data_IF_527427375873
#
_entry.id   IF_527427375873
#
_cell.length_a   1.000
_cell.length_b   1.000
_cell.length_c   1.000
_cell.angle_alpha   90.00
_cell.angle_beta   90.00
_cell.angle_gamma   90.00
#
_symmetry.space_group_name_H-M   'P 1'
#
loop_
_entity.id
_entity.type
_entity.pdbx_description
1 polymer ?
#
# COMPACT_ATOMS: atom_id res chain seq x y z
N UNK A 1 -3.37 -46.29 2.18
CA UNK A 1 -4.75 -45.45 2.84
C UNK A 1 -5.38 -44.96 2.14
N UNK A 2 -7.00 -45.61 2.87
CA UNK A 2 -8.38 -45.01 2.24
C UNK A 2 -8.71 -44.13 2.88
N UNK A 3 -9.34 -42.94 2.35
CA UNK A 3 -10.15 -41.46 3.04
C UNK A 3 -11.13 -42.22 2.68
N UNK A 4 -12.17 -42.09 3.98
CA UNK A 4 -14.18 -42.45 3.84
C UNK A 4 -14.24 -40.79 3.73
N UNK A 5 -15.14 -40.87 2.41
CA UNK A 5 -16.07 -39.88 2.15
C UNK A 5 -17.45 -40.70 2.58
N UNK A 6 -18.33 -39.37 3.61
CA UNK A 6 -19.31 -40.18 4.17
C UNK A 6 -20.65 -38.82 3.36
N UNK A 7 -20.67 -39.31 2.54
CA UNK A 7 -22.59 -39.16 2.26
C UNK A 7 -23.40 -39.57 3.55
N UNK A 8 -24.37 -38.82 3.71
CA UNK A 8 -25.34 -38.85 4.57
C UNK A 8 -26.25 -38.36 3.42
N UNK A 9 -27.46 -39.54 3.86
CA UNK A 9 -28.84 -39.72 3.02
C UNK A 9 -29.96 -39.24 3.74
N UNK A 10 -31.06 -38.50 3.54
CA UNK A 10 -31.96 -38.05 4.31
C UNK A 10 -33.46 -39.00 3.77
N UNK A 11 -33.45 -40.06 4.23
CA UNK A 11 -35.05 -41.00 3.71
C UNK A 11 -36.04 -40.74 4.74
N UNK A 12 -36.84 -40.78 4.85
CA UNK A 12 -38.21 -42.03 3.73
C UNK A 12 -39.03 -41.62 3.25
N UNK A 13 -39.48 -42.22 2.00
CA UNK A 13 -40.68 -42.33 1.64
C UNK A 13 -41.11 -43.66 1.84
N UNK A 14 -42.55 -44.05 2.07
CA UNK A 14 -42.69 -44.98 2.41
C UNK A 14 -44.87 -44.80 2.42
N UNK A 15 -45.31 -45.49 1.49
CA UNK A 15 -47.29 -45.87 1.86
C UNK A 15 -47.63 -47.55 2.39
N UNK A 16 -48.55 -47.33 3.50
CA UNK A 16 -48.97 -48.56 3.60
C UNK A 16 -50.74 -48.09 4.64
N UNK A 17 -51.68 -48.38 4.11
CA UNK A 17 -52.62 -47.83 4.36
C UNK A 17 -53.32 -49.25 5.45
N UNK A 18 -53.74 -48.81 6.77
CA UNK A 18 -54.12 -49.43 8.15
C UNK A 18 -55.26 -48.77 8.69
N UNK A 19 -56.64 -49.34 8.39
CA UNK A 19 -57.42 -48.15 8.98
C UNK A 19 -57.68 -48.22 10.76
N UNK A 20 -57.32 -47.89 11.44
CA UNK A 20 -58.17 -47.41 12.91
C UNK A 20 -58.61 -46.24 13.20
N UNK A 21 -59.95 -46.11 13.73
CA UNK A 21 -60.39 -44.75 14.40
C UNK A 21 -59.61 -44.47 15.38
N UNK A 22 -58.56 -43.60 15.28
CA UNK A 22 -58.44 -42.98 16.70
C UNK A 22 -57.93 -41.17 15.47
N UNK A 23 -58.22 -40.52 17.11
CA UNK A 23 -58.56 -39.00 16.70
C UNK A 23 -57.24 -38.27 16.04
N UNK A 24 -57.63 -38.27 14.55
CA UNK A 24 -56.42 -37.52 13.58
C UNK A 24 -55.80 -36.09 14.41
N UNK A 25 -55.34 -36.15 15.58
CA UNK A 25 -54.23 -35.19 16.01
C UNK A 25 -52.82 -35.49 15.13
N UNK A 26 -53.23 -35.21 13.47
CA UNK A 26 -52.20 -34.65 12.35
C UNK A 26 -50.86 -34.37 13.21
N UNK A 27 -50.07 -34.48 13.23
CA UNK A 27 -48.93 -33.78 13.47
C UNK A 27 -48.24 -33.31 12.74
N UNK A 28 -48.55 -32.50 11.95
CA UNK A 28 -48.01 -31.54 10.86
C UNK A 28 -46.42 -31.47 11.23
N UNK A 29 -45.22 -32.10 10.74
CA UNK A 29 -44.46 -32.69 10.71
C UNK A 29 -43.41 -31.17 10.81
N UNK A 30 -42.93 -30.80 12.07
CA UNK A 30 -42.84 -29.38 12.40
C UNK A 30 -41.41 -29.56 11.98
N UNK A 31 -40.50 -28.10 11.55
CA UNK A 31 -39.43 -28.08 10.66
C UNK A 31 -39.48 -28.27 9.14
N UNK A 32 -38.34 -28.33 8.76
CA UNK A 32 -38.66 -28.39 6.90
C UNK A 32 -39.41 -29.12 6.00
N UNK A 33 -40.20 -28.46 5.41
CA UNK A 33 -41.45 -28.49 4.35
C UNK A 33 -41.25 -28.67 2.84
N UNK A 34 -41.01 -29.48 1.82
CA UNK A 34 -40.94 -28.89 0.37
C UNK A 34 -42.56 -28.11 0.26
N UNK A 35 -42.56 -27.23 -0.78
CA UNK A 35 -43.74 -26.37 -1.27
C UNK A 35 -43.49 -26.07 -2.41
N UNK A 36 -43.59 -27.22 -3.44
CA UNK A 36 -43.69 -26.59 -4.82
C UNK A 36 -41.72 -27.11 -5.47
N UNK A 37 -41.55 -26.13 -5.72
CA UNK A 37 -39.91 -26.11 -6.14
C UNK A 37 -39.63 -25.20 -5.38
N UNK A 38 -39.80 -25.02 -4.06
CA UNK A 38 -39.02 -24.35 -2.97
C UNK A 38 -39.39 -24.64 -1.69
N UNK A 39 -39.04 -24.54 0.00
CA UNK A 39 -38.91 -24.82 1.09
C UNK A 39 -39.70 -23.82 1.98
N UNK A 40 -40.58 -24.50 3.04
CA UNK A 40 -41.17 -24.04 3.67
C UNK A 40 -40.77 -24.50 5.40
N UNK A 41 -40.78 -23.76 6.12
CA UNK A 41 -40.74 -24.71 7.65
C UNK A 41 -42.04 -24.23 8.12
N UNK A 42 -41.90 -25.22 9.20
CA UNK A 42 -43.22 -25.27 10.16
C UNK A 42 -43.14 -25.34 11.56
N UNK A 43 -43.75 -23.92 12.31
CA UNK A 43 -43.00 -23.99 13.49
C UNK A 43 -44.02 -25.23 14.25
N UNK A 44 -43.96 -24.64 15.82
CA UNK A 44 -44.60 -26.25 16.30
C UNK A 44 -45.92 -26.35 16.89
N UNK A 45 -46.82 -24.68 16.43
CA UNK A 45 -48.35 -24.35 15.71
C UNK A 45 -48.63 -24.75 14.64
N UNK A 46 -48.11 -25.67 13.88
CA UNK A 46 -48.25 -26.18 12.44
C UNK A 46 -48.04 -24.83 11.49
N UNK A 47 -48.24 -23.93 12.35
CA UNK A 47 -48.01 -22.63 10.83
C UNK A 47 -46.70 -22.28 10.56
N UNK A 48 -46.81 -21.40 9.21
CA UNK A 48 -45.15 -21.22 8.11
C UNK A 48 -44.85 -20.42 9.13
N UNK A 49 -43.51 -20.26 9.09
CA UNK A 49 -42.65 -19.26 9.95
C UNK A 49 -42.25 -18.28 8.75
N UNK A 50 -41.97 -17.26 9.38
CA UNK A 50 -41.97 -15.99 9.13
C UNK A 50 -40.72 -14.89 9.32
N UNK A 51 -39.85 -14.58 8.41
CA UNK A 51 -38.68 -13.81 8.76
C UNK A 51 -37.24 -14.88 9.18
N UNK A 52 -36.48 -14.49 9.79
CA UNK A 52 -35.09 -14.96 10.28
C UNK A 52 -35.38 -16.38 11.35
N UNK A 53 -34.68 -17.63 10.68
CA UNK A 53 -34.18 -18.74 10.70
C UNK A 53 -33.06 -18.42 11.65
N UNK A 54 -32.53 -19.31 12.72
CA UNK A 54 -31.35 -20.37 13.25
C UNK A 54 -31.23 -21.30 13.44
N UNK A 55 -30.82 -21.91 12.65
CA UNK A 55 -30.21 -23.40 12.81
C UNK A 55 -28.58 -23.47 13.42
N UNK A 56 -28.32 -25.15 13.34
CA UNK A 56 -27.23 -25.23 13.69
C UNK A 56 -26.04 -25.06 12.71
N UNK A 57 -26.63 -25.00 11.51
CA UNK A 57 -25.95 -24.85 10.34
C UNK A 57 -25.30 -23.55 9.67
N UNK A 58 -26.52 -22.24 10.76
CA UNK A 58 -26.44 -20.98 9.77
C UNK A 58 -27.71 -20.11 10.26
N UNK A 59 -28.15 -19.27 9.47
CA UNK A 59 -29.40 -18.41 9.17
C UNK A 59 -30.07 -18.72 8.17
N UNK A 60 -31.06 -18.40 8.06
CA UNK A 60 -32.30 -18.75 6.81
C UNK A 60 -33.03 -17.59 7.10
N UNK A 61 -33.44 -17.28 5.56
CA UNK A 61 -34.84 -16.19 6.08
C UNK A 61 -36.20 -16.82 4.81
N UNK A 62 -37.24 -16.46 5.62
CA UNK A 62 -38.41 -16.98 5.18
C UNK A 62 -39.06 -15.71 4.87
N UNK A 63 -39.57 -15.65 3.61
CA UNK A 63 -40.53 -14.37 2.91
C UNK A 63 -41.87 -14.27 3.73
N UNK A 64 -41.98 -13.01 3.88
CA UNK A 64 -42.70 -12.65 4.98
C UNK A 64 -44.39 -12.35 4.47
N UNK A 65 -44.84 -12.72 3.33
CA UNK A 65 -45.97 -12.59 3.17
C UNK A 65 -45.77 -13.92 3.24
N UNK A 66 -45.33 -14.69 1.97
CA UNK A 66 -45.27 -16.32 1.50
C UNK A 66 -45.14 -17.24 2.82
N UNK A 67 -44.03 -17.09 3.15
CA UNK A 67 -43.10 -18.28 4.43
C UNK A 67 -42.86 -19.18 3.53
N UNK A 68 -42.09 -18.69 2.11
CA UNK A 68 -41.36 -18.98 1.38
C UNK A 68 -39.64 -19.47 1.47
N UNK A 69 -38.72 -20.16 1.72
CA UNK A 69 -37.68 -19.82 1.31
C UNK A 69 -36.65 -18.93 0.99
N UNK A 70 -35.69 -18.29 1.05
CA UNK A 70 -35.15 -16.90 0.52
C UNK A 70 -33.44 -17.87 -0.28
N UNK A 71 -33.69 -17.52 -1.20
CA UNK A 71 -32.28 -17.93 -2.36
C UNK A 71 -31.94 -16.68 -3.51
N UNK A 72 -30.65 -16.65 -3.51
CA UNK A 72 -30.16 -15.49 -3.93
C UNK A 72 -29.87 -13.88 -3.27
N UNK A 73 -29.88 -12.37 -3.40
CA UNK A 73 -30.02 -11.42 -3.16
C UNK A 73 -31.46 -11.09 -2.71
N UNK A 74 -30.96 -10.85 -1.26
CA UNK A 74 -32.30 -10.15 -0.69
C UNK A 74 -32.39 -8.55 0.40
N UNK A 75 -32.84 -7.91 0.05
CA UNK A 75 -32.82 -6.64 0.50
C UNK A 75 -33.69 -6.80 2.32
N UNK A 76 -33.52 -6.94 3.26
CA UNK A 76 -33.72 -6.78 4.49
C UNK A 76 -33.75 -5.94 5.50
N UNK A 77 -34.64 -5.26 5.92
CA UNK A 77 -34.15 -3.79 6.58
C UNK A 77 -32.80 -2.96 6.36
N UNK A 78 -33.11 -2.65 4.72
CA UNK A 78 -32.61 -1.65 3.81
C UNK A 78 -30.69 -2.15 4.21
N UNK A 79 -30.60 -3.36 4.39
CA UNK A 79 -29.54 -3.89 4.22
C UNK A 79 -29.75 -5.29 3.17
N UNK A 80 -28.77 -5.60 2.29
CA UNK A 80 -28.68 -6.45 1.32
C UNK A 80 -27.90 -7.92 2.00
N UNK A 81 -28.52 -9.07 1.60
CA UNK A 81 -28.16 -10.46 1.92
C UNK A 81 -27.89 -11.52 0.95
N UNK A 82 -26.89 -12.10 0.85
CA UNK A 82 -27.04 -13.22 0.04
C UNK A 82 -27.44 -14.87 0.69
N UNK A 83 -28.40 -15.29 0.12
CA UNK A 83 -28.43 -16.86 0.42
C UNK A 83 -28.47 -18.18 -0.65
N UNK A 84 -27.17 -18.84 -0.05
CA UNK A 84 -26.94 -19.75 -0.73
C UNK A 84 -28.33 -20.44 -1.72
N UNK A 85 -27.75 -21.01 -2.78
CA UNK A 85 -29.14 -22.26 -3.31
C UNK A 85 -29.84 -23.17 -2.32
N UNK A 86 -29.49 -23.77 -1.15
CA UNK A 86 -29.77 -24.48 -0.48
C UNK A 86 -29.99 -23.27 0.64
N UNK A 87 -30.20 -21.98 0.92
CA UNK A 87 -31.32 -21.15 1.47
C UNK A 87 -30.39 -20.92 2.97
N UNK A 88 -28.98 -21.24 2.85
CA UNK A 88 -28.19 -20.42 4.11
C UNK A 88 -27.55 -19.17 3.91
N UNK A 89 -27.63 -18.11 5.00
CA UNK A 89 -26.81 -17.28 4.82
C UNK A 89 -25.65 -17.10 4.42
N UNK A 90 -25.04 -15.97 3.54
CA UNK A 90 -23.66 -15.83 3.08
C UNK A 90 -23.02 -15.54 4.70
N UNK A 91 -21.93 -15.51 4.67
CA UNK A 91 -20.57 -14.36 5.47
C UNK A 91 -19.23 -15.09 4.43
N UNK A 92 -18.93 -13.76 4.67
CA UNK A 92 -17.14 -14.16 3.67
C UNK A 92 -17.61 -13.59 2.93
N UNK A 93 -16.47 -14.22 1.92
CA UNK A 93 -16.31 -14.13 0.27
C UNK A 93 -17.40 -14.67 -0.25
N UNK A 94 -18.17 -14.28 -1.38
CA UNK A 94 -19.25 -15.03 -1.77
C UNK A 94 -18.35 -14.35 -3.51
N UNK A 95 -18.33 -15.67 -4.56
CA UNK A 95 -18.10 -14.95 -6.21
C UNK A 95 -19.60 -15.65 -6.98
N UNK A 96 -19.94 -14.36 -7.46
CA UNK A 96 -21.21 -14.47 -8.29
C UNK A 96 -21.30 -13.86 -9.05
N UNK A 97 -21.76 -13.86 -10.63
CA UNK A 97 -21.75 -13.64 -11.95
C UNK A 97 -19.89 -13.13 -12.13
N UNK A 98 -19.37 -13.91 -11.96
CA UNK A 98 -17.55 -13.81 -11.99
C UNK A 98 -17.33 -12.44 -11.17
N UNK A 99 -18.00 -11.89 -10.50
CA UNK A 99 -17.92 -10.85 -9.75
C UNK A 99 -17.52 -11.55 -7.96
N UNK A 100 -16.63 -10.45 -7.35
CA UNK A 100 -16.44 -10.87 -6.04
C UNK A 100 -17.22 -9.89 -5.25
N UNK A 101 -17.77 -10.71 -4.13
CA UNK A 101 -18.73 -9.89 -2.77
C UNK A 101 -18.06 -10.29 -1.69
N UNK A 102 -18.19 -9.94 -0.62
CA UNK A 102 -18.27 -9.79 0.68
C UNK A 102 -19.68 -9.51 2.23
N UNK A 103 -19.68 -10.74 2.29
CA UNK A 103 -20.64 -10.22 3.73
C UNK A 103 -19.95 -10.42 4.93
N UNK A 104 -20.50 -9.26 5.77
CA UNK A 104 -19.69 -9.39 7.46
C UNK A 104 -20.27 -10.61 7.86
N UNK A 105 -20.06 -10.97 9.39
CA UNK A 105 -20.39 -12.01 9.96
C UNK A 105 -21.79 -11.67 10.48
N UNK A 106 -22.67 -10.73 10.97
CA UNK A 106 -23.98 -10.70 10.74
C UNK A 106 -24.61 -11.08 9.11
N UNK A 107 -23.81 -11.30 8.25
CA UNK A 107 -24.39 -11.66 6.69
C UNK A 107 -24.45 -10.16 5.98
N UNK A 108 -24.19 -9.18 6.30
CA UNK A 108 -24.39 -7.95 5.79
C UNK A 108 -23.35 -7.71 4.56
N UNK A 109 -24.01 -7.17 3.58
CA UNK A 109 -23.03 -6.82 2.31
C UNK A 109 -22.39 -5.73 2.72
N UNK A 110 -21.03 -5.59 2.65
CA UNK A 110 -20.38 -4.51 2.63
C UNK A 110 -20.16 -3.72 1.48
N UNK A 111 -20.61 -2.62 1.29
CA UNK A 111 -20.75 -1.56 -0.02
C UNK A 111 -20.05 -0.31 0.12
N UNK A 112 -19.73 0.15 -0.46
CA UNK A 112 -19.18 1.99 -0.60
C UNK A 112 -18.21 2.12 -0.09
N UNK A 113 -17.34 1.13 0.80
CA UNK A 113 -16.61 1.27 1.59
C UNK A 113 -15.27 0.29 1.43
N UNK A 114 -14.20 0.72 2.36
CA UNK A 114 -13.13 0.19 2.60
C UNK A 114 -13.38 -1.23 3.62
N UNK A 115 -12.76 -2.03 3.31
CA UNK A 115 -12.77 -3.48 3.93
C UNK A 115 -11.45 -4.09 4.51
N UNK A 116 -10.89 -4.10 5.72
CA UNK A 116 -9.64 -4.87 5.74
C UNK A 116 -9.95 -6.84 6.52
N UNK A 117 -9.34 -7.39 6.28
CA UNK A 117 -9.30 -8.47 6.31
C UNK A 117 -7.87 -9.06 7.01
N UNK A 118 -7.15 -8.95 8.06
CA UNK A 118 -5.83 -9.43 8.52
C UNK A 118 -4.92 -8.16 8.16
N UNK A 119 -3.95 -8.32 7.51
CA UNK A 119 -3.13 -7.45 6.99
C UNK A 119 -3.46 -6.22 5.49
N UNK A 120 -4.98 -7.16 5.05
CA UNK A 120 -4.60 -6.84 3.18
C UNK A 120 -5.88 -5.67 3.31
N UNK A 121 -5.69 -4.85 2.79
CA UNK A 121 -7.15 -3.86 2.43
C UNK A 121 -7.59 -4.15 0.61
N UNK A 122 -9.09 -4.15 1.25
CA UNK A 122 -9.84 -4.65 -0.12
C UNK A 122 -10.75 -3.28 -0.53
N UNK A 123 -12.01 -2.72 -1.47
CA UNK A 123 -12.55 -1.35 -1.68
C UNK A 123 -13.52 -1.97 -2.09
N UNK A 124 -14.91 -2.23 -1.64
CA UNK A 124 -15.85 -2.70 -2.18
C UNK A 124 -16.52 -1.92 -2.47
N UNK A 125 -16.92 -1.53 -4.01
CA UNK A 125 -17.81 -0.82 -4.80
C UNK A 125 -19.05 -0.41 -4.63
N UNK A 126 -20.01 0.44 -5.12
CA UNK A 126 -21.57 0.74 -4.25
C UNK A 126 -22.55 -0.11 -4.56
N UNK A 127 -22.42 -1.23 -5.50
CA UNK A 127 -23.02 -2.83 -6.07
C UNK A 127 -22.65 -3.35 -5.03
N UNK A 128 -21.85 -3.31 -4.47
CA UNK A 128 -20.61 -4.38 -3.28
C UNK A 128 -19.91 -5.20 -3.68
N UNK A 129 -19.21 -5.15 -5.05
CA UNK A 129 -18.25 -5.17 -6.09
C UNK A 129 -16.53 -5.13 -5.10
N UNK A 130 -16.02 -6.11 -5.15
CA UNK A 130 -14.93 -6.06 -4.99
C UNK A 130 -14.01 -5.08 -6.19
N UNK A 131 -13.40 -4.03 -5.64
CA UNK A 131 -12.49 -3.52 -6.68
C UNK A 131 -11.26 -4.21 -7.21
N UNK A 132 -10.84 -3.93 -8.50
CA UNK A 132 -9.53 -4.42 -9.15
C UNK A 132 -9.38 -3.26 -10.21
N UNK A 133 -7.98 -3.07 -10.23
CA UNK A 133 -7.20 -2.09 -10.97
C UNK A 133 -6.92 -0.63 -10.54
N UNK A 134 -7.07 0.35 -11.09
CA UNK A 134 -7.17 1.52 -10.76
C UNK A 134 -8.42 2.14 -10.26
N UNK A 135 -8.61 2.84 -9.02
CA UNK A 135 -9.50 3.71 -8.64
C UNK A 135 -9.05 4.98 -7.83
N UNK A 136 -9.86 6.15 -8.10
CA UNK A 136 -10.32 7.21 -7.24
C UNK A 136 -11.07 6.91 -6.21
N UNK A 137 -10.61 6.87 -4.78
CA UNK A 137 -11.20 7.20 -3.38
C UNK A 137 -10.56 8.48 -3.33
N UNK A 138 -12.12 9.25 -2.56
CA UNK A 138 -11.28 10.73 -1.76
C UNK A 138 -10.80 11.16 -2.28
N UNK A 139 -10.36 11.70 -3.86
CA UNK A 139 -9.41 12.11 -4.68
C UNK A 139 -8.58 11.71 -4.88
N UNK A 140 -8.01 10.85 -4.52
CA UNK A 140 -6.80 9.49 -4.54
C UNK A 140 -6.85 8.62 -5.39
N UNK A 141 -5.62 8.52 -6.16
CA UNK A 141 -5.90 7.09 -6.84
C UNK A 141 -4.95 6.02 -6.01
N UNK A 142 -5.77 4.65 -6.21
CA UNK A 142 -5.65 3.38 -5.57
C UNK A 142 -5.50 2.21 -6.49
N UNK A 143 -4.77 1.45 -6.75
CA UNK A 143 -4.54 0.07 -7.36
C UNK A 143 -4.99 -0.83 -6.63
N UNK A 144 -5.69 -1.79 -6.96
CA UNK A 144 -6.17 -3.02 -6.38
C UNK A 144 -5.62 -3.77 -7.81
N UNK A 145 -5.08 -5.16 -7.20
CA UNK A 145 -4.53 -6.31 -7.97
C UNK A 145 -5.73 -7.15 -8.08
N UNK A 146 -5.32 -8.24 -8.99
CA UNK A 146 -6.23 -9.04 -9.68
C UNK A 146 -6.99 -10.21 -8.52
N UNK A 147 -6.47 -9.60 -7.38
CA UNK A 147 -7.20 -10.57 -6.28
C UNK A 147 -8.05 -9.91 -5.55
N UNK A 148 -7.91 -8.56 -5.92
CA UNK A 148 -8.88 -7.45 -5.17
C UNK A 148 -7.84 -6.67 -3.91
N UNK A 149 -6.58 -7.37 -3.60
CA UNK A 149 -5.84 -6.71 -2.59
C UNK A 149 -5.02 -5.08 -3.22
N UNK A 150 -4.98 -4.10 -2.10
CA UNK A 150 -4.56 -2.80 -2.37
C UNK A 150 -3.06 -3.36 -2.82
N UNK A 151 -2.62 -2.44 -3.34
CA UNK A 151 -1.19 -2.06 -3.51
C UNK A 151 -0.60 -1.03 -2.67
N UNK A 152 0.75 -1.13 -2.51
CA UNK A 152 1.66 -0.99 -1.70
C UNK A 152 3.28 -0.39 -2.01
N UNK A 153 3.85 0.39 -1.87
CA UNK A 153 5.65 0.26 -2.51
C UNK A 153 5.21 0.53 -4.51
N UNK A 154 6.64 0.13 -4.80
CA UNK A 154 6.86 0.25 -6.38
C UNK A 154 5.95 -0.91 -7.06
N UNK A 155 4.92 -0.32 -8.42
CA UNK A 155 3.83 -1.22 -8.65
C UNK A 155 4.78 -0.89 -10.40
N UNK A 156 5.11 -2.26 -10.94
CA UNK A 156 5.11 -2.41 -12.49
C UNK A 156 3.94 -2.90 -12.93
N UNK A 157 3.54 -1.55 -14.22
CA UNK A 157 2.17 -2.39 -15.07
C UNK A 157 2.72 -1.90 -16.49
N UNK A 158 2.54 -3.39 -17.20
CA UNK A 158 3.43 -3.24 -18.45
C UNK A 158 4.80 -2.30 -18.27
N UNK A 159 5.41 -1.63 -19.04
CA UNK A 159 6.35 -0.81 -19.05
C UNK A 159 6.34 0.10 -17.55
N UNK A 160 5.14 0.53 -17.24
CA UNK A 160 5.36 1.40 -16.12
C UNK A 160 5.49 1.72 -15.01
N UNK A 161 5.90 2.15 -14.20
CA UNK A 161 6.24 1.72 -13.04
C UNK A 161 5.35 3.27 -12.39
N UNK A 162 5.02 2.91 -11.45
CA UNK A 162 4.01 3.57 -10.54
C UNK A 162 4.76 3.31 -8.07
N UNK A 163 4.16 4.59 -8.01
CA UNK A 163 4.09 4.20 -6.58
C UNK A 163 3.23 4.59 -5.57
N UNK A 164 3.15 3.39 -4.79
CA UNK A 164 1.75 3.67 -3.80
C UNK A 164 2.60 4.08 -2.22
N UNK A 165 2.09 5.18 -1.68
CA UNK A 165 2.71 5.39 -0.53
C UNK A 165 1.99 4.03 0.47
N UNK A 166 2.44 4.39 1.88
CA UNK A 166 1.91 3.68 3.17
C UNK A 166 0.57 3.36 3.27
N UNK A 167 -0.42 4.46 2.73
CA UNK A 167 -1.41 4.89 2.96
C UNK A 167 -2.28 4.35 1.77
N UNK A 168 -1.36 3.91 0.74
CA UNK A 168 -2.21 3.05 -0.22
C UNK A 168 -2.61 4.32 -1.28
N UNK A 169 -1.87 5.44 -1.37
CA UNK A 169 -2.29 6.43 -2.39
C UNK A 169 -1.26 6.75 -3.38
N UNK A 170 -1.43 6.89 -4.90
CA UNK A 170 -0.51 6.51 -5.62
C UNK A 170 0.47 8.49 -5.74
N UNK A 171 1.42 8.21 -5.69
CA UNK A 171 2.55 9.36 -5.47
C UNK A 171 2.43 9.83 -6.61
N UNK A 172 2.85 11.32 -7.16
CA UNK A 172 3.13 11.81 -8.29
C UNK A 172 4.49 12.97 -7.58
N UNK A 173 4.75 13.57 -9.22
CA UNK A 173 6.02 14.50 -8.70
C UNK A 173 6.95 13.97 -8.53
N UNK A 174 8.09 15.32 -7.82
CA UNK A 174 9.05 14.26 -7.09
C UNK A 174 9.05 14.19 -5.64
N UNK A 175 9.78 13.18 -5.43
CA UNK A 175 9.61 11.75 -4.09
C UNK A 175 11.20 11.05 -3.69
N UNK A 176 11.44 11.36 -2.65
CA UNK A 176 12.26 10.53 -2.33
C UNK A 176 11.80 9.48 -1.42
N UNK A 177 12.45 8.16 -2.34
CA UNK A 177 12.20 6.89 -1.39
C UNK A 177 13.48 6.09 -1.14
N UNK A 178 13.42 5.30 -0.27
CA UNK A 178 14.70 5.02 0.65
C UNK A 178 15.96 5.61 -0.23
N UNK A 179 15.73 6.94 0.37
CA UNK A 179 17.46 7.70 0.21
C UNK A 179 17.70 8.39 -1.32
N UNK A 180 16.83 7.50 -2.27
CA UNK A 180 17.01 8.03 -3.41
C UNK A 180 16.03 9.11 -4.08
N UNK A 181 16.35 10.02 -4.92
CA UNK A 181 15.29 10.84 -5.28
C UNK A 181 14.20 10.09 -6.84
N UNK A 182 13.55 10.42 -7.19
CA UNK A 182 12.67 9.79 -8.28
C UNK A 182 11.46 10.87 -8.79
N UNK A 183 11.17 11.16 -10.22
CA UNK A 183 10.02 11.71 -10.91
C UNK A 183 9.06 10.48 -11.30
N UNK A 184 7.98 11.40 -10.60
CA UNK A 184 6.51 10.20 -10.93
C UNK A 184 5.82 11.51 -11.82
N UNK A 185 5.32 11.18 -13.28
CA UNK A 185 4.59 12.39 -13.85
C UNK A 185 3.50 12.31 -13.16
N UNK A 186 2.56 13.42 -13.87
CA UNK A 186 1.01 13.86 -13.40
C UNK A 186 -0.02 12.63 -13.54
N UNK A 187 0.30 11.50 -14.05
CA UNK A 187 -0.38 10.18 -14.42
C UNK A 187 0.33 8.91 -13.04
N UNK A 188 1.64 9.45 -12.37
CA UNK A 188 2.34 8.81 -11.45
C UNK A 188 2.87 7.77 -12.14
N UNK A 189 3.38 8.15 -13.47
CA UNK A 189 4.59 7.19 -14.19
C UNK A 189 5.41 7.93 -13.82
N UNK A 190 6.82 6.49 -13.60
CA UNK A 190 8.00 6.86 -13.49
C UNK A 190 8.67 7.13 -14.53
N UNK A 191 9.43 8.59 -14.43
CA UNK A 191 9.91 9.04 -15.74
C UNK A 191 11.42 8.82 -15.70
N UNK A 192 12.05 8.23 -16.71
CA UNK A 192 13.51 8.02 -16.97
C UNK A 192 14.20 9.12 -17.85
N UNK A 193 15.50 9.16 -18.14
CA UNK A 193 16.33 9.50 -19.04
C UNK A 193 16.34 11.23 -18.57
N UNK A 194 16.98 12.53 -19.12
CA UNK A 194 16.76 13.86 -19.39
C UNK A 194 15.23 14.36 -18.49
N UNK A 195 15.73 15.23 -17.75
CA UNK A 195 14.03 15.76 -17.19
C UNK A 195 14.58 17.53 -16.91
N UNK A 196 13.51 18.52 -17.31
CA UNK A 196 13.82 19.88 -17.14
C UNK A 196 12.42 20.24 -16.27
N UNK A 197 12.65 20.95 -15.21
CA UNK A 197 11.75 21.83 -14.41
C UNK A 197 11.60 23.11 -15.21
N UNK A 198 12.34 24.03 -15.83
CA UNK A 198 11.80 24.87 -16.46
C UNK A 198 13.27 26.04 -15.98
N UNK A 199 13.66 25.67 -14.79
CA UNK A 199 15.42 26.37 -14.43
C UNK A 199 16.44 25.44 -14.78
N UNK A 200 16.18 24.23 -14.16
CA UNK A 200 16.97 22.92 -13.94
C UNK A 200 16.86 21.63 -14.90
N UNK A 201 18.57 21.27 -15.52
CA UNK A 201 17.92 19.98 -15.73
C UNK A 201 18.80 18.83 -14.82
N UNK A 202 17.81 17.44 -14.96
CA UNK A 202 18.15 16.89 -14.95
C UNK A 202 18.60 15.17 -15.41
N UNK A 203 19.38 13.92 -15.00
CA UNK A 203 19.35 12.79 -15.60
C UNK A 203 18.67 11.70 -14.44
N UNK A 204 17.66 11.23 -15.00
CA UNK A 204 17.09 10.19 -14.17
C UNK A 204 17.49 8.92 -15.26
N UNK A 205 17.93 7.94 -14.11
CA UNK A 205 18.48 6.93 -14.73
C UNK A 205 17.77 6.13 -15.29
N UNK A 206 18.17 4.89 -16.04
CA UNK A 206 17.36 3.93 -16.90
C UNK A 206 16.16 3.24 -15.81
N UNK A 207 15.75 2.51 -16.43
CA UNK A 207 14.54 1.16 -15.98
C UNK A 207 15.25 -0.34 -16.10
N UNK A 208 16.01 -0.48 -15.55
CA UNK A 208 17.25 -1.64 -15.72
C UNK A 208 17.25 -2.65 -14.22
N UNK A 209 17.87 -3.77 -14.53
CA UNK A 209 18.07 -4.18 -13.18
C UNK A 209 18.82 -3.98 -11.69
N UNK A 210 19.29 -2.56 -12.16
CA UNK A 210 19.96 -1.85 -11.28
C UNK A 210 19.69 -0.55 -10.63
N UNK A 211 19.29 0.12 -11.79
CA UNK A 211 18.95 1.42 -11.72
C UNK A 211 17.41 1.43 -12.17
N UNK A 212 16.44 2.07 -11.09
CA UNK A 212 14.94 2.01 -11.21
C UNK A 212 14.56 4.11 -11.01
N UNK A 213 15.35 4.38 -12.33
CA UNK A 213 14.81 6.01 -12.60
C UNK A 213 15.21 6.86 -11.63
N UNK A 214 16.60 6.58 -10.56
CA UNK A 214 17.19 7.50 -9.74
C UNK A 214 17.54 8.14 -10.50
N UNK A 215 17.65 9.93 -9.60
CA UNK A 215 18.07 10.88 -9.90
C UNK A 215 19.63 10.44 -9.79
N UNK A 216 20.11 11.24 -10.72
CA UNK A 216 22.01 11.36 -10.80
C UNK A 216 22.44 12.45 -10.17
N UNK A 217 23.42 12.30 -9.66
CA UNK A 217 24.77 13.30 -8.94
C UNK A 217 25.72 13.27 -9.47
N UNK A 218 26.97 14.16 -8.98
CA UNK A 218 28.13 13.75 -9.49
C UNK A 218 28.76 13.89 -11.02
N UNK A 219 29.78 13.22 -11.55
CA UNK A 219 29.61 13.14 -12.88
C UNK A 219 29.40 12.09 -13.57
N UNK A 220 28.45 11.50 -14.26
CA UNK A 220 27.62 10.56 -15.00
C UNK A 220 28.27 11.12 -16.97
N UNK A 221 28.34 9.61 -17.27
CA UNK A 221 28.83 9.12 -18.59
C UNK A 221 26.93 9.40 -19.20
N UNK A 222 26.79 10.06 -20.49
CA UNK A 222 25.20 9.90 -20.69
C UNK A 222 25.58 10.18 -22.30
N UNK A 223 25.39 9.20 -23.23
CA UNK A 223 25.43 9.51 -24.85
C UNK A 223 27.24 9.70 -25.11
N UNK A 224 27.84 9.13 -24.53
CA UNK A 224 29.18 9.33 -24.84
C UNK A 224 30.02 10.74 -24.50
N UNK A 225 29.13 11.12 -23.89
CA UNK A 225 29.53 12.99 -23.16
C UNK A 225 29.73 12.84 -21.47
N UNK A 226 30.43 13.26 -20.63
CA UNK A 226 30.36 13.43 -19.46
C UNK A 226 29.65 15.23 -19.42
N UNK A 227 29.08 15.05 -18.21
CA UNK A 227 27.92 16.23 -17.25
C UNK A 227 28.01 16.04 -15.71
N UNK A 228 28.18 17.32 -15.41
CA UNK A 228 28.31 17.15 -13.39
C UNK A 228 26.75 17.52 -13.37
N UNK A 229 26.33 16.79 -12.30
CA UNK A 229 24.92 16.89 -11.22
C UNK A 229 25.67 17.32 -10.23
N UNK A 230 25.06 18.88 -9.34
CA UNK A 230 25.21 18.74 -8.11
C UNK A 230 24.40 18.31 -6.93
N UNK A 231 24.74 18.38 -5.85
CA UNK A 231 24.13 17.64 -4.88
C UNK A 231 22.44 17.83 -4.36
N UNK A 232 21.70 18.63 -5.20
CA UNK A 232 20.61 18.90 -6.19
C UNK A 232 19.93 17.91 -7.08
N UNK A 233 20.99 17.66 -7.65
CA UNK A 233 20.72 16.52 -9.20
C UNK A 233 20.82 18.18 -10.51
N UNK A 234 20.94 19.19 -10.00
CA UNK A 234 20.85 19.93 -11.21
C UNK A 234 22.40 19.99 -11.88
N UNK A 235 21.92 19.56 -13.23
CA UNK A 235 23.21 19.81 -14.51
C UNK A 235 23.69 20.94 -14.47
N UNK A 236 25.12 20.72 -14.12
CA UNK A 236 25.91 21.93 -14.64
C UNK A 236 26.62 22.59 -15.39
N UNK A 237 27.00 23.66 -15.75
CA UNK A 237 27.79 24.13 -17.05
C UNK A 237 28.48 25.64 -16.44
N UNK A 238 29.73 25.64 -17.70
CA UNK A 238 30.43 26.53 -17.52
C UNK A 238 31.61 25.70 -16.08
N UNK A 239 32.45 26.41 -15.07
CA UNK A 239 33.22 26.29 -14.62
C UNK A 239 32.97 24.88 -13.28
N UNK A 240 33.35 23.67 -13.52
CA UNK A 240 33.36 22.59 -12.12
C UNK A 240 34.66 22.54 -11.78
N UNK A 241 35.00 22.91 -10.35
CA UNK A 241 35.72 21.96 -9.31
C UNK A 241 35.84 20.87 -8.98
N UNK A 242 36.26 19.81 -8.76
CA UNK A 242 36.48 18.76 -8.68
C UNK A 242 37.69 17.82 -8.17
N UNK A 243 37.64 17.29 -7.25
CA UNK A 243 39.23 16.72 -6.56
C UNK A 243 40.46 17.59 -6.58
N UNK A 244 40.04 19.15 -6.54
CA UNK A 244 41.45 19.98 -6.56
C UNK A 244 41.94 20.18 -8.14
N UNK A 245 40.72 19.53 -9.29
CA UNK A 245 40.98 19.74 -10.52
C UNK A 245 39.81 20.46 -11.17
N UNK A 246 40.24 21.29 -12.30
CA UNK A 246 39.16 22.14 -12.53
C UNK A 246 39.02 21.61 -14.03
N UNK A 247 37.74 21.59 -14.69
CA UNK A 247 36.53 21.25 -15.43
C UNK A 247 35.65 21.88 -16.32
N UNK A 248 35.69 22.28 -17.53
CA UNK A 248 34.70 23.27 -18.08
C UNK A 248 33.41 22.39 -18.68
N UNK A 249 32.02 22.84 -18.45
CA UNK A 249 31.34 22.14 -19.01
C UNK A 249 29.95 23.08 -19.75
N UNK A 250 30.06 23.03 -21.38
CA UNK A 250 29.88 23.93 -21.73
C UNK A 250 28.43 24.27 -21.75
N UNK A 251 27.65 25.04 -22.86
CA UNK A 251 26.50 25.12 -23.04
C UNK A 251 25.14 24.58 -22.57
N UNK A 252 25.57 23.08 -23.15
CA UNK A 252 24.45 21.94 -23.17
C UNK A 252 24.97 21.33 -21.66
N UNK A 253 25.74 21.72 -20.80
CA UNK A 253 26.52 20.78 -19.94
C UNK A 253 27.17 19.79 -20.47
N UNK A 254 27.79 19.31 -21.55
CA UNK A 254 28.90 18.42 -21.80
C UNK A 254 30.15 18.94 -21.60
N UNK A 255 31.10 18.32 -20.89
CA UNK A 255 32.67 18.50 -20.23
C UNK A 255 33.53 18.18 -21.78
N UNK A 256 34.30 19.58 -21.60
CA UNK A 256 35.05 19.94 -22.88
C UNK A 256 36.60 18.60 -22.53
N UNK A 257 36.71 18.46 -24.04
CA UNK A 257 37.98 17.18 -23.44
C UNK A 257 38.80 17.75 -25.18
N UNK A 258 40.33 17.24 -24.89
CA UNK A 258 41.32 17.21 -26.09
C UNK A 258 41.58 18.27 -26.66
N UNK A 259 41.27 19.47 -26.10
CA UNK A 259 41.39 20.88 -26.76
C UNK A 259 41.76 22.14 -26.35
N UNK A 260 41.29 23.32 -27.12
CA UNK A 260 41.56 24.71 -26.59
C UNK A 260 40.64 25.55 -26.82
N UNK A 261 40.16 26.32 -25.40
CA UNK A 261 39.01 27.54 -25.86
C UNK A 261 39.34 28.31 -24.99
N UNK A 262 39.08 29.58 -25.72
CA UNK A 262 38.87 31.19 -25.31
C UNK A 262 37.95 30.72 -24.07
N UNK A 263 37.48 30.93 -23.07
CA UNK A 263 36.61 31.46 -22.04
C UNK A 263 37.38 32.58 -20.86
N UNK A 264 36.22 33.90 -21.33
CA UNK A 264 35.89 35.10 -20.47
C UNK A 264 38.02 36.26 -20.67
N UNK A 265 37.84 35.62 -22.38
CA UNK A 265 39.32 35.76 -22.49
C UNK A 265 40.84 35.18 -22.25
N UNK A 266 40.78 34.31 -21.80
CA UNK A 266 41.41 33.24 -21.32
C UNK A 266 41.48 32.05 -21.93
N UNK A 267 42.38 31.53 -22.96
CA UNK A 267 42.62 30.18 -23.71
C UNK A 267 43.38 29.43 -22.92
N UNK A 268 42.54 28.13 -22.40
CA UNK A 268 42.84 26.98 -21.21
C UNK A 268 42.54 25.68 -22.09
N UNK A 269 43.69 25.24 -22.12
CA UNK A 269 43.72 23.93 -22.76
C UNK A 269 43.13 22.48 -21.84
N UNK A 270 42.74 21.71 -22.29
CA UNK A 270 41.60 20.44 -21.85
C UNK A 270 42.37 19.40 -22.01
N UNK A 271 43.16 18.72 -21.17
CA UNK A 271 43.26 17.01 -21.43
C UNK A 271 42.32 16.12 -21.82
N UNK A 272 42.28 14.72 -22.34
CA UNK A 272 41.33 13.78 -22.69
C UNK A 272 40.81 13.27 -21.75
N UNK A 273 40.97 13.66 -20.22
CA UNK A 273 40.01 13.74 -18.99
C UNK A 273 39.19 15.08 -18.98
N UNK A 274 39.54 15.91 -19.71
CA UNK A 274 39.09 17.32 -19.63
C UNK A 274 39.62 18.18 -18.02
N UNK A 275 40.92 18.08 -17.83
CA UNK A 275 41.45 18.61 -16.75
C UNK A 275 42.04 19.80 -17.73
N UNK A 276 41.57 21.04 -16.60
CA UNK A 276 42.55 22.21 -17.31
C UNK A 276 44.06 22.71 -17.09
N UNK A 277 44.88 22.31 -17.72
CA UNK A 277 46.16 22.75 -17.88
C UNK A 277 46.91 23.86 -16.85
N UNK A 278 46.13 25.33 -16.64
CA UNK A 278 46.71 25.65 -15.98
C UNK A 278 45.34 26.57 -15.31
N UNK A 279 45.02 27.59 -13.99
CA UNK A 279 44.22 27.64 -13.51
C UNK A 279 44.32 29.28 -12.88
N UNK A 280 43.97 29.99 -14.16
CA UNK A 280 43.66 31.35 -13.59
C UNK A 280 42.86 31.82 -14.23
N UNK A 281 41.53 31.55 -13.14
CA UNK A 281 39.88 31.42 -13.72
C UNK A 281 39.33 32.63 -13.12
N UNK A 282 40.04 33.96 -12.71
CA UNK A 282 39.91 34.90 -12.58
C UNK A 282 38.57 34.82 -11.66
N UNK A 283 37.73 36.21 -11.83
CA UNK A 283 36.66 35.97 -11.31
C UNK A 283 35.66 35.10 -11.57
N UNK A 284 35.96 34.08 -12.51
CA UNK A 284 34.57 33.07 -13.16
C UNK A 284 34.02 32.35 -12.16
N UNK A 285 32.54 32.18 -12.66
CA UNK A 285 31.85 31.33 -11.35
C UNK A 285 31.92 29.75 -11.57
N UNK A 286 32.85 29.02 -10.32
CA UNK A 286 33.47 28.01 -9.76
C UNK A 286 32.35 27.34 -9.07
N UNK A 287 31.87 26.03 -10.02
CA UNK A 287 31.21 25.63 -8.89
C UNK A 287 32.15 24.28 -8.10
N UNK A 288 31.96 24.80 -6.94
CA UNK A 288 32.71 23.57 -6.27
C UNK A 288 32.29 22.22 -5.87
N UNK A 289 32.30 21.02 -6.09
CA UNK A 289 31.80 20.02 -5.95
C UNK A 289 31.90 19.07 -4.63
N UNK A 290 31.00 19.74 -3.59
CA UNK A 290 31.11 18.95 -2.07
C UNK A 290 30.57 17.72 -2.39
N UNK A 291 30.74 16.66 -1.92
CA UNK A 291 30.10 15.03 -1.89
C UNK A 291 28.70 14.84 -1.76
N UNK A 292 28.14 14.25 -3.24
CA UNK A 292 26.69 14.14 -2.59
C UNK A 292 25.84 13.00 -1.55
N UNK A 293 25.10 13.28 -1.47
CA UNK A 293 24.57 12.17 0.14
C UNK A 293 24.20 11.19 -0.57
N UNK A 294 25.20 9.96 -0.19
CA UNK A 294 24.62 8.68 0.04
C UNK A 294 25.41 7.74 -0.93
N UNK A 295 26.16 8.21 -1.40
CA UNK A 295 27.31 7.47 -2.26
C UNK A 295 29.03 7.65 -1.37
N UNK A 296 29.35 6.37 -1.36
CA UNK A 296 30.61 6.25 -0.78
C UNK A 296 31.53 5.90 -1.97
N UNK A 297 32.62 6.24 -1.93
CA UNK A 297 34.07 6.83 -2.89
C UNK A 297 34.22 6.24 -3.75
N UNK A 298 33.46 5.76 -5.29
CA UNK A 298 34.39 5.13 -6.10
C UNK A 298 35.01 5.83 -6.84
N UNK A 299 36.49 5.69 -6.10
CA UNK A 299 37.55 6.21 -7.04
C UNK A 299 38.02 5.63 -8.05
N UNK A 300 37.90 6.02 -9.25
CA UNK A 300 38.02 6.12 -10.67
C UNK A 300 39.39 6.55 -10.85
N UNK A 301 40.75 5.54 -10.09
CA UNK A 301 42.34 5.61 -10.37
C UNK A 301 43.22 4.62 -10.34
N UNK A 302 43.02 3.96 -11.55
CA UNK A 302 44.26 3.02 -11.26
C UNK A 302 44.03 1.52 -10.95
N UNK A 303 44.38 -0.03 -11.66
CA UNK A 303 44.58 -0.68 -10.69
C UNK A 303 45.97 -0.87 -10.09
N UNK A 304 46.58 -1.69 -8.80
CA UNK A 304 47.64 -1.94 -9.35
C UNK A 304 47.31 -3.09 -7.57
N UNK A 305 47.60 -4.17 -7.68
CA UNK A 305 47.47 -5.32 -6.74
C UNK A 305 48.73 -4.86 -5.53
N UNK A 306 48.39 -4.82 -4.12
CA UNK A 306 49.13 -4.79 -3.12
C UNK A 306 48.32 -5.37 -1.72
N UNK A 307 49.13 -6.65 -1.68
CA UNK A 307 48.51 -7.05 -0.11
C UNK A 307 49.25 -6.55 1.33
N UNK A 308 48.34 -6.64 2.76
CA UNK A 308 48.80 -7.21 3.33
C UNK A 308 47.47 -7.28 4.61
N UNK A 309 47.68 -7.65 5.71
CA UNK A 309 46.46 -8.32 6.85
C UNK A 309 45.74 -7.31 7.27
N UNK A 310 44.60 -7.71 7.65
CA UNK A 310 43.78 -7.49 9.04
C UNK A 310 44.79 -7.43 10.40
N UNK A 311 44.28 -6.09 11.03
CA UNK A 311 44.43 -6.40 12.59
C UNK A 311 43.14 -5.86 13.07
N UNK A 312 42.81 -6.22 13.67
CA UNK A 312 41.44 -5.46 15.40
C UNK A 312 42.26 -5.47 16.27
N UNK A 313 42.32 -4.73 16.83
CA UNK A 313 41.95 -4.62 18.40
C UNK A 313 41.06 -3.73 19.22
N UNK A 314 39.80 -4.19 19.57
CA UNK A 314 39.52 -4.20 21.02
C UNK A 314 39.31 -3.12 22.01
N UNK A 315 37.73 -2.60 22.44
CA UNK A 315 37.44 -1.45 24.07
C UNK A 315 38.07 -2.15 25.01
N UNK A 316 38.00 -1.23 25.53
CA UNK A 316 37.44 -1.32 26.71
C UNK A 316 36.68 -0.25 27.87
N UNK A 317 35.67 -0.15 28.62
CA UNK A 317 35.03 0.30 29.82
C UNK A 317 34.69 1.58 29.92
N UNK A 318 33.35 2.03 29.90
CA UNK A 318 32.65 3.17 30.91
C UNK A 318 33.27 3.74 32.50
N UNK A 319 32.91 4.86 32.38
CA UNK A 319 32.38 4.76 33.72
C UNK A 319 31.49 6.57 33.98
N UNK A 320 30.75 6.78 35.17
CA UNK A 320 30.18 7.49 35.13
C UNK A 320 29.70 8.59 36.77
N UNK A 321 29.93 9.87 36.44
CA UNK A 321 29.22 10.95 37.12
C UNK A 321 29.16 11.85 36.51
N UNK A 322 28.37 13.17 36.78
CA UNK A 322 27.69 13.62 38.12
C UNK A 322 28.98 14.86 38.42
N UNK A 323 27.94 16.55 38.90
CA UNK A 323 27.29 16.46 39.21
C UNK A 323 26.58 17.73 39.38
N UNK A 324 25.50 18.01 39.50
CA UNK A 324 24.69 19.49 40.17
C UNK A 324 24.34 20.64 39.86
N UNK A 325 24.08 21.77 39.32
CA UNK A 325 23.15 22.35 40.65
C UNK A 325 21.59 22.94 40.69
N UNK A 326 21.34 23.26 41.63
CA UNK A 326 19.69 23.95 41.77
C UNK A 326 19.52 24.97 42.54
N UNK A 327 18.66 26.02 42.87
CA UNK A 327 17.82 26.06 43.78
C UNK A 327 16.57 26.21 43.59
N UNK A 328 15.70 25.97 44.83
CA UNK A 328 14.59 26.36 44.94
C UNK A 328 12.95 26.94 44.05
N UNK A 329 11.79 27.72 44.46
CA UNK A 329 11.08 27.09 45.98
C UNK A 329 9.97 26.80 45.85
N UNK A 330 8.75 26.89 46.78
CA UNK A 330 8.90 25.79 47.85
C UNK A 330 7.34 25.14 47.90
N UNK A 331 7.67 24.77 49.25
CA UNK A 331 6.09 24.17 50.01
C UNK A 331 5.32 24.78 50.44
N UNK A 332 4.32 24.31 51.17
CA UNK A 332 3.75 22.67 52.27
C UNK A 332 2.47 22.24 52.06
N UNK A 333 2.22 21.12 52.55
CA UNK A 333 0.73 20.64 53.08
C UNK A 333 -0.17 20.46 51.55
N UNK A 334 -1.06 19.28 51.48
CA UNK A 334 -1.26 18.02 52.38
C UNK A 334 -2.54 18.33 53.70
N UNK A 335 -3.35 17.16 53.81
CA UNK A 335 -3.08 15.51 53.21
C UNK A 335 -4.39 15.17 53.01
N UNK A 336 -5.24 13.85 52.94
CA UNK A 336 -4.68 12.48 53.03
C UNK A 336 -5.85 11.83 52.31
N UNK A 337 -4.82 10.39 52.20
CA UNK A 337 -5.66 9.00 51.88
C UNK A 337 -6.47 8.78 50.39
N UNK A 338 -5.84 7.63 49.60
CA UNK A 338 -6.35 7.18 48.35
C UNK A 338 -7.44 5.65 48.60
N UNK A 339 -7.67 5.15 47.97
CA UNK A 339 -7.47 5.02 46.39
C UNK A 339 -9.15 4.30 45.79
N UNK A 340 -9.43 5.12 44.85
CA UNK A 340 -9.93 4.25 43.54
C UNK A 340 -9.97 5.07 42.13
N UNK A 341 -10.24 4.23 41.06
CA UNK A 341 -10.06 3.89 39.84
C UNK A 341 -10.03 4.29 38.65
N UNK A 342 -8.93 4.80 37.51
CA UNK A 342 -9.40 5.35 36.27
C UNK A 342 -10.65 5.95 35.72
N UNK A 343 -10.83 6.85 35.62
CA UNK A 343 -10.35 8.43 34.57
C UNK A 343 -11.17 7.66 33.53
N UNK A 344 -12.42 8.26 32.97
CA UNK A 344 -12.53 9.01 31.78
C UNK A 344 -11.18 9.04 30.78
N UNK A 345 -11.21 9.69 29.93
CA UNK A 345 -10.72 10.13 28.78
C UNK A 345 -11.53 10.75 27.21
N UNK A 346 -11.58 12.01 27.06
CA UNK A 346 -12.15 12.56 26.18
C UNK A 346 -11.50 12.29 25.05
N UNK A 347 -11.93 11.91 23.41
CA UNK A 347 -11.44 12.94 22.21
C UNK A 347 -12.00 13.32 21.67
N UNK A 348 -12.04 14.15 20.91
CA UNK A 348 -12.82 15.45 19.81
C UNK A 348 -13.37 14.12 18.62
N UNK A 349 -13.89 15.45 17.75
CA UNK A 349 -14.71 14.89 16.83
C UNK A 349 -13.96 15.31 15.22
N UNK A 350 -13.94 14.33 14.49
CA UNK A 350 -14.71 14.70 13.28
C UNK A 350 -15.22 13.81 12.15
N UNK A 351 -16.58 14.00 11.95
CA UNK A 351 -16.84 13.35 10.78
C UNK A 351 -17.41 11.62 10.34
N UNK A 352 -18.14 11.41 11.02
CA UNK A 352 -18.22 9.79 11.48
C UNK A 352 -19.07 9.26 10.56
N UNK A 353 -18.73 8.09 10.39
CA UNK A 353 -19.32 6.97 9.91
C UNK A 353 -19.64 5.62 10.17
N UNK A 354 -20.85 5.11 10.71
CA UNK A 354 -20.65 3.72 11.42
C UNK A 354 -20.18 2.72 11.30
N UNK A 355 -18.80 2.25 11.14
CA UNK A 355 -18.34 1.18 11.01
C UNK A 355 -18.38 -0.01 11.38
N UNK A 356 -18.99 -0.98 11.12
CA UNK A 356 -19.04 -2.47 11.52
C UNK A 356 -17.77 -2.91 11.20
N UNK A 357 -17.57 -3.85 12.08
CA UNK A 357 -16.30 -5.51 12.23
C UNK A 357 -16.14 -5.36 10.51
N UNK A 358 -14.93 -4.97 10.53
CA UNK A 358 -14.13 -6.00 9.17
C UNK A 358 -14.31 -4.64 8.36
N UNK A 359 -14.84 -3.14 8.17
CA UNK A 359 -14.75 -1.91 7.83
C UNK A 359 -13.78 -1.21 8.23
N UNK A 360 -13.33 0.06 7.67
CA UNK A 360 -11.93 0.74 7.68
C UNK A 360 -12.11 2.26 6.99
N UNK A 361 -11.68 3.05 7.22
CA UNK A 361 -11.54 4.23 6.37
C UNK A 361 -11.01 4.26 5.57
N UNK A 362 -9.69 2.97 5.39
CA UNK A 362 -8.43 2.73 4.61
C UNK A 362 -7.47 2.42 4.87
N UNK A 363 -6.66 2.14 3.91
CA UNK A 363 -5.40 1.85 4.93
C UNK A 363 -4.73 3.57 5.43
N UNK A 364 -3.95 2.91 6.27
CA UNK A 364 -2.90 4.38 7.18
C UNK A 364 -2.26 4.72 7.10
#
# INVERSE_FOLDING_TARGET
MKLKTKLFMAGIAAAGMLIFAADNVSYAANGWQTSGNSWIYIDNDGSKHKGWIKTTDGYYYMDLASGLMSTGWKKINNKWYFFKSNGLMNVGWLKENNKWYYSLDNGTLVQGSWLRIENNYYYMRGGGEMATGWRQIDKHWYYFKADGRCAFGWLKLGDNWYYLASDGKMLSGWQQISNSYYYLDAKGVLRTGWLNDGTNKYYMEPKDEKHLGKMTYNWKQIDGYWYFFNASGHMQKGWVKANNKYYYLNTDGKMVVGQSLNIDGYIYTFDAKGIADTVNVGNAQVYNASSAPGESNNNYGTSAKSSSQSNDPNAPSSSSSGSAQNPGSDQNSGSNQSPDSSSKSSSSSSTGNGLQAGQTGGPQ
#
